data_IF_616519869591
#
_entry.id   IF_616519869591
#
_cell.length_a   1.000
_cell.length_b   1.000
_cell.length_c   1.000
_cell.angle_alpha   90.00
_cell.angle_beta   90.00
_cell.angle_gamma   90.00
#
_symmetry.space_group_name_H-M   'P 1'
#
loop_
_entity.id
_entity.type
_entity.pdbx_description
1 polymer ?
#
# COMPACT_ATOMS: atom_id res chain seq x y z
N UNK A 1 0.55 45.48 33.31
CA UNK A 1 -0.21 44.04 32.87
C UNK A 1 -0.24 43.80 31.12
N UNK A 2 0.49 42.98 30.61
CA UNK A 2 0.47 42.63 29.51
C UNK A 2 -0.31 41.42 28.85
N UNK A 3 -1.27 41.77 28.28
CA UNK A 3 -2.23 40.69 28.21
C UNK A 3 -1.29 40.02 26.96
N UNK A 4 -1.54 38.43 27.71
CA UNK A 4 -0.38 37.28 26.56
C UNK A 4 -2.05 37.18 25.23
N UNK A 5 -1.21 37.67 24.06
CA UNK A 5 -2.07 36.53 22.81
C UNK A 5 -2.43 35.71 22.37
N UNK A 6 -2.94 35.94 21.91
CA UNK A 6 -3.94 34.51 22.25
C UNK A 6 -3.06 33.47 20.90
N UNK A 7 -2.95 31.99 21.42
CA UNK A 7 -2.00 31.20 20.60
C UNK A 7 -2.89 31.13 19.31
N UNK A 8 -2.22 30.91 18.37
CA UNK A 8 -3.09 31.04 16.88
C UNK A 8 -2.87 28.93 16.57
N UNK A 9 -3.62 28.57 17.39
CA UNK A 9 -4.19 27.26 17.43
C UNK A 9 -4.96 27.36 16.01
N UNK A 10 -3.98 26.59 15.07
CA UNK A 10 -4.14 25.63 14.02
C UNK A 10 -5.11 25.69 12.67
N UNK A 11 -4.97 27.14 12.37
CA UNK A 11 -6.75 26.99 11.25
C UNK A 11 -5.59 25.90 10.41
N UNK A 12 -5.78 24.89 9.59
CA UNK A 12 -5.38 23.97 8.67
C UNK A 12 -5.48 24.98 7.25
N UNK A 13 -4.37 24.82 6.84
CA UNK A 13 -4.22 25.05 6.02
C UNK A 13 -5.18 25.13 4.53
N UNK A 14 -5.52 25.82 3.36
CA UNK A 14 -6.23 25.28 2.13
C UNK A 14 -5.95 24.36 1.41
N UNK A 15 -4.45 24.29 1.68
CA UNK A 15 -4.04 22.73 1.08
C UNK A 15 -4.35 21.66 1.26
N UNK A 16 -4.47 21.90 2.93
CA UNK A 16 -4.40 21.04 4.13
C UNK A 16 -6.01 20.19 3.77
N UNK A 17 -7.24 21.55 4.18
CA UNK A 17 -8.81 20.99 3.82
C UNK A 17 -8.95 21.02 2.44
N UNK A 18 -8.16 20.61 1.47
CA UNK A 18 -8.41 20.09 0.06
C UNK A 18 -8.21 18.88 0.30
N UNK A 19 -6.99 18.28 0.63
CA UNK A 19 -6.36 17.04 1.08
C UNK A 19 -7.53 16.10 1.58
N UNK A 20 -7.67 16.45 2.76
CA UNK A 20 -8.20 15.98 3.72
C UNK A 20 -10.11 15.54 2.71
N UNK A 21 -10.68 16.65 1.91
CA UNK A 21 -12.22 16.38 1.63
C UNK A 21 -11.48 15.33 0.47
N UNK A 22 -10.12 15.19 -0.11
CA UNK A 22 -10.29 14.64 -1.43
C UNK A 22 -10.16 13.00 -0.90
N UNK A 23 -9.38 12.97 0.35
CA UNK A 23 -9.67 12.02 1.14
C UNK A 23 -10.43 10.81 1.10
N UNK A 24 -11.55 11.87 2.08
CA UNK A 24 -12.83 10.81 2.09
C UNK A 24 -13.54 11.09 1.31
N UNK A 25 -13.74 11.78 0.18
CA UNK A 25 -14.66 11.33 -1.30
C UNK A 25 -13.87 10.63 -2.23
N UNK A 26 -12.35 10.78 -2.19
CA UNK A 26 -11.88 8.93 -2.87
C UNK A 26 -11.99 7.73 -1.90
N UNK A 27 -12.19 8.28 -0.53
CA UNK A 27 -12.09 6.57 0.23
C UNK A 27 -13.76 6.41 -0.24
N UNK A 28 -15.01 7.22 -0.08
CA UNK A 28 -15.99 6.82 0.24
C UNK A 28 -16.72 6.65 -1.58
N UNK A 29 -16.48 7.08 -2.15
CA UNK A 29 -16.76 6.96 -3.54
C UNK A 29 -15.99 6.21 -4.84
N UNK A 30 -14.49 5.90 -4.12
CA UNK A 30 -13.66 5.77 -5.63
C UNK A 30 -13.03 7.15 -6.11
N UNK A 31 -12.13 7.06 -6.97
CA UNK A 31 -10.92 7.87 -7.21
C UNK A 31 -11.94 8.54 -8.46
N UNK A 32 -12.37 7.95 -9.32
CA UNK A 32 -13.29 8.19 -10.74
C UNK A 32 -14.47 8.86 -10.53
N UNK A 33 -15.35 8.65 -9.66
CA UNK A 33 -16.54 9.13 -9.42
C UNK A 33 -16.53 10.51 -8.29
N UNK A 34 -15.56 11.36 -8.27
CA UNK A 34 -15.09 12.27 -7.92
C UNK A 34 -14.50 13.45 -8.58
N UNK A 35 -15.01 14.77 -8.74
CA UNK A 35 -14.69 15.55 -9.55
C UNK A 35 -13.71 16.63 -8.81
N UNK A 36 -12.78 17.46 -9.41
CA UNK A 36 -11.98 18.38 -8.15
C UNK A 36 -13.18 19.13 -8.11
N UNK A 37 -14.07 19.64 -8.49
CA UNK A 37 -14.76 20.61 -8.39
C UNK A 37 -15.90 20.24 -7.22
N UNK A 38 -16.22 19.25 -6.96
CA UNK A 38 -16.55 18.74 -5.76
C UNK A 38 -15.78 18.65 -4.66
N UNK A 39 -14.61 18.44 -4.74
CA UNK A 39 -13.31 18.52 -3.75
C UNK A 39 -13.21 19.85 -3.47
N UNK A 40 -13.38 20.96 -4.05
CA UNK A 40 -12.94 22.62 -3.58
C UNK A 40 -14.38 22.98 -3.26
N UNK A 41 -15.70 22.22 -3.42
CA UNK A 41 -16.77 22.64 -2.56
C UNK A 41 -16.70 21.88 -1.32
N UNK A 42 -16.69 20.62 -1.50
CA UNK A 42 -16.11 19.94 0.24
C UNK A 42 -15.60 20.48 0.93
N UNK A 43 -14.09 21.27 0.44
CA UNK A 43 -12.87 21.94 1.35
C UNK A 43 -13.69 23.06 1.81
N UNK A 44 -14.46 23.81 1.00
CA UNK A 44 -15.09 25.04 1.63
C UNK A 44 -14.07 26.31 0.58
N UNK A 45 -13.24 25.73 -0.36
CA UNK A 45 -12.73 26.36 -1.58
C UNK A 45 -13.41 27.69 -1.83
N UNK A 46 -12.73 28.72 -1.81
CA UNK A 46 -13.84 30.25 -2.21
C UNK A 46 -13.19 29.98 -4.06
N UNK A 47 -12.07 29.67 -4.34
CA UNK A 47 -11.53 29.68 -5.29
C UNK A 47 -11.63 28.53 -6.06
N UNK A 48 -12.45 28.17 -7.11
CA UNK A 48 -12.85 27.05 -7.83
C UNK A 48 -11.67 26.06 -8.24
N UNK A 49 -10.65 26.79 -8.80
CA UNK A 49 -9.20 26.25 -9.34
C UNK A 49 -7.87 25.79 -8.37
N UNK A 50 -9.04 25.83 -6.95
CA UNK A 50 -7.37 25.65 -6.03
C UNK A 50 -7.14 24.60 -5.71
N UNK A 51 -7.78 23.12 -6.39
CA UNK A 51 -7.12 21.81 -6.36
C UNK A 51 -5.94 21.99 -7.47
N UNK A 52 -6.75 22.47 -8.66
CA UNK A 52 -5.50 22.34 -9.59
C UNK A 52 -4.22 23.46 -9.36
N UNK A 53 -4.34 24.66 -8.72
CA UNK A 53 -3.01 25.22 -8.26
C UNK A 53 -2.31 24.54 -7.14
N UNK A 54 -3.02 23.85 -6.20
CA UNK A 54 -2.55 23.01 -5.19
C UNK A 54 -1.46 21.67 -5.64
N UNK A 55 -2.47 21.17 -6.91
CA UNK A 55 -2.06 19.68 -6.81
C UNK A 55 -1.73 19.26 -8.41
N UNK A 56 -2.22 20.02 -8.92
CA UNK A 56 -2.34 20.14 -10.87
C UNK A 56 -3.41 19.04 -10.70
N UNK A 57 -3.84 18.20 -11.09
CA UNK A 57 -4.62 17.13 -11.24
C UNK A 57 -5.20 15.71 -10.18
N UNK A 58 -5.86 15.19 -10.51
CA UNK A 58 -5.99 13.86 -10.00
C UNK A 58 -4.78 12.91 -9.26
N UNK A 59 -3.30 12.71 -10.19
CA UNK A 59 -2.72 11.96 -9.67
C UNK A 59 -2.09 12.68 -8.91
N UNK A 60 -1.62 14.24 -8.59
CA UNK A 60 -1.34 14.97 -7.95
C UNK A 60 -1.88 14.76 -6.75
N UNK A 61 -3.05 15.01 -6.58
CA UNK A 61 -4.07 14.70 -5.15
C UNK A 61 -3.23 13.16 -4.63
N UNK A 62 -3.67 12.20 -5.49
CA UNK A 62 -3.36 10.94 -4.74
C UNK A 62 -1.84 10.23 -4.51
N UNK A 63 -1.00 11.40 -5.24
CA UNK A 63 0.81 11.54 -4.81
C UNK A 63 0.84 12.28 -3.21
N UNK A 64 -0.46 13.07 -2.90
CA UNK A 64 -0.40 13.90 -1.54
C UNK A 64 -0.70 12.97 -0.53
N UNK A 65 -1.82 12.57 -1.05
CA UNK A 65 -2.31 11.44 -0.14
C UNK A 65 -1.33 10.62 0.49
N UNK A 66 -0.41 9.57 -0.31
CA UNK A 66 0.35 8.73 -0.65
C UNK A 66 1.55 9.62 0.78
N UNK A 67 1.91 10.65 -0.21
CA UNK A 67 3.12 11.34 0.56
C UNK A 67 2.72 11.61 2.02
N UNK A 68 1.27 11.48 2.53
CA UNK A 68 1.31 11.63 4.46
C UNK A 68 1.11 10.53 4.98
N UNK A 69 1.24 9.25 4.19
CA UNK A 69 1.06 7.77 4.88
C UNK A 69 2.45 7.12 4.43
N UNK A 70 2.91 7.19 3.45
CA UNK A 70 4.24 6.17 2.97
C UNK A 70 5.27 6.37 4.36
N UNK A 71 5.59 7.20 4.18
CA UNK A 71 6.77 7.90 5.03
C UNK A 71 6.73 6.65 6.38
N UNK A 72 5.82 6.84 7.05
CA UNK A 72 5.44 6.26 8.26
C UNK A 72 5.75 4.37 8.09
N UNK A 73 4.88 4.23 6.62
CA UNK A 73 4.81 2.48 6.70
C UNK A 73 6.25 2.12 6.34
N UNK A 74 6.54 3.22 5.60
CA UNK A 74 8.06 2.66 4.89
C UNK A 74 8.92 2.33 6.17
N UNK A 75 8.95 3.60 6.93
CA UNK A 75 10.05 3.43 8.25
C UNK A 75 9.90 2.35 9.13
N UNK A 76 8.25 2.11 9.51
CA UNK A 76 7.96 0.88 10.33
C UNK A 76 8.57 -0.93 9.69
N UNK A 77 8.02 -0.79 7.51
CA UNK A 77 8.95 -1.83 7.59
C UNK A 77 10.56 -1.87 7.64
N UNK A 78 10.65 -0.77 7.08
CA UNK A 78 12.64 -1.09 7.45
C UNK A 78 12.79 -1.64 8.61
N UNK A 79 12.67 -0.69 10.01
CA UNK A 79 12.79 -1.42 11.33
C UNK A 79 12.37 -2.90 11.37
N UNK A 80 11.29 -3.47 10.71
CA UNK A 80 11.04 -5.39 10.85
C UNK A 80 11.83 -5.85 10.05
N UNK A 81 12.48 -5.37 8.70
CA UNK A 81 13.58 -5.70 7.63
C UNK A 81 14.67 -5.78 8.39
N UNK A 82 15.28 -4.36 9.45
CA UNK A 82 16.70 -4.93 10.37
C UNK A 82 16.24 -5.64 10.87
N UNK A 83 15.15 -5.95 12.05
CA UNK A 83 14.99 -6.98 13.06
C UNK A 83 15.35 -8.14 12.46
N UNK A 84 14.49 -8.78 11.08
CA UNK A 84 15.17 -9.73 9.99
C UNK A 84 16.15 -10.05 9.95
N UNK A 85 17.28 -9.00 9.57
CA UNK A 85 18.44 -9.26 8.94
C UNK A 85 19.37 -9.50 10.14
N UNK A 86 18.64 -8.85 11.48
CA UNK A 86 19.55 -9.17 12.75
C UNK A 86 19.48 -10.54 13.29
N UNK A 87 18.48 -10.88 13.02
CA UNK A 87 17.87 -12.21 13.60
C UNK A 87 18.96 -13.34 13.05
N UNK A 88 19.17 -14.04 13.99
CA UNK A 88 19.77 -15.40 13.53
C UNK A 88 19.32 -16.48 12.76
N UNK A 89 19.97 -17.66 12.25
CA UNK A 89 19.40 -18.57 11.54
C UNK A 89 18.15 -18.89 11.98
N UNK A 90 17.53 -19.51 11.10
CA UNK A 90 15.75 -19.84 11.68
C UNK A 90 14.56 -20.57 10.22
N UNK A 91 14.73 -21.83 10.76
CA UNK A 91 13.67 -22.63 9.88
C UNK A 91 12.85 -21.35 8.68
N UNK A 92 13.12 -21.74 7.15
CA UNK A 92 12.70 -21.02 6.65
C UNK A 92 11.54 -20.63 6.94
N UNK A 93 10.00 -21.16 7.09
CA UNK A 93 9.10 -21.13 7.37
C UNK A 93 8.61 -19.85 8.53
N UNK A 94 9.47 -19.83 9.41
CA UNK A 94 9.96 -18.54 10.32
C UNK A 94 9.75 -17.37 9.77
N UNK A 95 11.34 -17.54 8.86
CA UNK A 95 11.99 -16.72 8.10
C UNK A 95 10.66 -15.77 6.86
N UNK A 96 10.11 -16.87 6.32
CA UNK A 96 9.19 -16.66 5.34
C UNK A 96 7.81 -15.27 5.97
N UNK A 97 7.69 -15.88 7.20
CA UNK A 97 6.55 -15.42 8.35
C UNK A 97 6.91 -13.88 8.90
N UNK A 98 7.92 -14.13 9.03
CA UNK A 98 8.56 -12.70 9.21
C UNK A 98 8.40 -11.67 8.50
N UNK A 99 8.79 -12.21 6.99
CA UNK A 99 8.62 -11.39 6.47
C UNK A 99 7.54 -10.83 6.10
N UNK A 100 6.23 -12.20 5.93
CA UNK A 100 5.27 -11.94 5.41
C UNK A 100 4.50 -10.88 6.51
N UNK A 101 5.12 -10.71 7.57
CA UNK A 101 4.78 -9.80 8.70
C UNK A 101 5.62 -8.26 8.52
N UNK A 102 6.64 -8.25 7.83
CA UNK A 102 7.09 -6.86 7.52
C UNK A 102 6.27 -6.22 6.38
N UNK A 103 6.04 -7.01 5.18
CA UNK A 103 4.96 -6.42 4.27
C UNK A 103 3.49 -5.71 5.11
N UNK A 104 2.64 -6.94 5.78
CA UNK A 104 1.46 -6.84 6.48
C UNK A 104 1.25 -5.58 7.19
N UNK A 105 2.09 -5.62 8.78
CA UNK A 105 1.72 -5.19 9.70
C UNK A 105 2.18 -3.11 9.64
N UNK A 106 3.04 -2.92 8.97
CA UNK A 106 3.28 -1.61 8.77
C UNK A 106 2.05 -0.82 8.16
N UNK A 107 1.20 -1.25 7.39
CA UNK A 107 0.01 -0.58 6.63
C UNK A 107 -1.28 -1.35 7.35
N UNK A 108 -1.25 -2.64 8.08
CA UNK A 108 -2.58 -2.72 8.69
C UNK A 108 -2.31 -1.55 10.06
N UNK A 109 -1.38 -1.22 10.27
CA UNK A 109 -1.08 -0.16 11.78
C UNK A 109 -2.39 0.81 11.29
N UNK A 110 -2.45 1.74 9.96
CA UNK A 110 -3.31 2.62 10.06
C UNK A 110 -4.66 2.18 10.13
N UNK A 111 -4.98 1.01 9.94
CA UNK A 111 -6.49 0.57 10.41
C UNK A 111 -7.14 1.35 12.15
N UNK A 112 -5.91 1.54 12.65
CA UNK A 112 -6.18 2.60 14.13
C UNK A 112 -7.06 3.71 13.96
N UNK A 113 -6.76 4.87 12.71
CA UNK A 113 -7.28 6.07 12.53
C UNK A 113 -8.27 5.78 11.53
N UNK A 114 -9.12 6.65 11.14
CA UNK A 114 -9.97 6.94 10.29
C UNK A 114 -8.79 7.51 9.04
N UNK A 115 -8.46 8.70 8.80
CA UNK A 115 -7.45 9.11 7.76
C UNK A 115 -7.06 7.94 7.41
N UNK A 116 -6.16 7.05 8.18
CA UNK A 116 -5.23 5.70 7.44
C UNK A 116 -6.29 4.76 6.95
N UNK A 117 -7.69 4.24 7.00
CA UNK A 117 -8.39 3.87 6.92
C UNK A 117 -8.96 4.18 5.71
N UNK A 118 -9.16 5.54 5.38
CA UNK A 118 -9.19 5.82 4.12
C UNK A 118 -8.20 5.69 3.03
N UNK A 119 -6.88 6.23 3.84
CA UNK A 119 -5.72 6.08 2.77
C UNK A 119 -5.75 4.58 2.27
N UNK A 120 -6.09 3.37 3.08
CA UNK A 120 -5.96 1.66 2.56
C UNK A 120 -6.89 1.74 1.68
N UNK A 121 -8.10 2.25 1.87
CA UNK A 121 -9.29 2.25 0.67
C UNK A 121 -8.47 2.76 -0.81
N UNK A 122 -8.00 4.00 -0.75
CA UNK A 122 -7.52 4.51 -1.79
C UNK A 122 -6.16 3.37 -2.23
N UNK A 123 -5.39 3.20 -1.22
CA UNK A 123 -4.37 1.98 -1.62
C UNK A 123 -4.68 1.27 -2.31
N UNK A 124 -5.23 0.27 -2.00
CA UNK A 124 -6.48 -0.79 -2.42
C UNK A 124 -6.79 -0.65 -4.26
N UNK A 125 -7.45 0.72 -4.09
CA UNK A 125 -8.43 0.96 -5.70
C UNK A 125 -7.30 1.57 -6.98
N UNK A 126 -5.49 1.96 -6.14
CA UNK A 126 -4.44 2.08 -7.47
C UNK A 126 -4.13 0.89 -7.87
N UNK A 127 -3.90 -0.11 -6.72
CA UNK A 127 -3.20 -0.99 -6.93
C UNK A 127 -4.54 -2.20 -8.10
N UNK A 128 -5.61 -2.10 -7.76
CA UNK A 128 -6.74 -2.67 -8.87
C UNK A 128 -6.99 -1.98 -10.14
N UNK A 129 -5.84 -0.89 -10.53
CA UNK A 129 -6.23 0.11 -11.59
C UNK A 129 -5.32 -1.06 -12.85
N UNK A 130 -6.29 -1.35 -13.73
CA UNK A 130 -5.26 -1.12 -14.74
C UNK A 130 -3.85 -0.62 -15.21
N UNK A 131 -3.76 0.46 -15.56
CA UNK A 131 -3.33 1.84 -15.81
C UNK A 131 -2.78 2.47 -14.27
N UNK A 132 -1.46 2.34 -13.94
CA UNK A 132 -1.04 2.74 -12.98
C UNK A 132 -1.16 4.90 -12.66
N UNK A 133 -1.74 5.18 -11.74
CA UNK A 133 -1.89 6.45 -11.35
C UNK A 133 -0.03 6.51 -10.80
N UNK A 134 0.44 6.12 -10.05
CA UNK A 134 2.00 6.02 -9.98
C UNK A 134 2.57 5.66 -10.89
N UNK A 135 3.74 5.89 -11.15
CA UNK A 135 4.72 5.32 -12.15
C UNK A 135 5.38 3.98 -11.20
N UNK A 136 5.77 3.12 -12.36
CA UNK A 136 6.37 1.82 -11.87
C UNK A 136 7.46 2.30 -11.25
N UNK A 137 8.43 3.02 -11.77
CA UNK A 137 9.68 3.40 -11.53
C UNK A 137 9.73 3.00 -9.86
N UNK A 138 8.79 3.96 -9.40
CA UNK A 138 9.12 4.05 -7.80
C UNK A 138 8.86 2.57 -7.34
N UNK A 139 8.61 1.62 -7.92
CA UNK A 139 8.41 0.34 -7.35
C UNK A 139 10.51 -0.78 -7.70
N UNK A 140 10.95 0.42 -8.04
CA UNK A 140 12.74 0.11 -8.69
C UNK A 140 13.47 1.03 -7.84
N UNK A 141 12.70 1.89 -6.64
CA UNK A 141 13.79 2.52 -5.79
C UNK A 141 14.55 1.63 -4.90
N UNK A 142 15.53 1.61 -5.22
CA UNK A 142 16.51 0.61 -4.08
C UNK A 142 16.09 1.19 -2.45
N UNK A 143 15.81 2.43 -2.38
CA UNK A 143 15.91 3.03 -1.19
C UNK A 143 13.72 2.86 -0.40
N UNK A 144 13.24 1.78 -1.53
CA UNK A 144 11.97 1.85 -1.70
C UNK A 144 12.19 -0.05 -0.66
N UNK A 145 11.37 0.39 0.83
CA UNK A 145 11.22 -0.86 1.80
C UNK A 145 10.59 -2.40 0.98
N UNK A 146 10.01 -2.06 0.12
CA UNK A 146 8.93 -2.99 -0.56
C UNK A 146 10.10 -3.45 -1.51
N UNK A 147 10.44 -3.07 -2.56
CA UNK A 147 12.02 -3.24 -3.07
C UNK A 147 13.16 -4.08 -2.39
N UNK A 148 13.92 -3.53 -0.87
CA UNK A 148 14.40 -4.47 -0.09
C UNK A 148 13.60 -5.99 0.27
N UNK A 149 11.77 -5.89 0.77
CA UNK A 149 11.29 -6.95 0.99
C UNK A 149 11.50 -8.06 -0.12
N UNK A 150 11.18 -7.28 -1.32
CA UNK A 150 11.68 -8.63 -2.28
C UNK A 150 12.67 -8.64 -2.90
N UNK A 151 13.81 -8.18 -2.41
CA UNK A 151 15.20 -9.06 -2.54
C UNK A 151 15.43 -10.18 -1.44
N UNK A 152 15.11 -9.79 0.14
CA UNK A 152 14.95 -10.91 1.21
C UNK A 152 14.64 -11.60 0.87
N UNK A 153 12.59 -11.88 0.63
CA UNK A 153 12.22 -12.79 0.20
C UNK A 153 12.58 -13.39 -0.82
N UNK A 154 12.98 -13.01 -1.66
CA UNK A 154 13.56 -14.07 -3.01
C UNK A 154 14.29 -15.35 -2.63
N UNK A 155 15.29 -15.55 -2.17
CA UNK A 155 16.37 -16.88 -1.84
C UNK A 155 15.52 -17.75 -0.76
N UNK A 156 14.44 -17.63 -0.39
CA UNK A 156 13.50 -18.09 0.37
C UNK A 156 12.37 -19.05 -0.15
N UNK A 157 11.99 -18.19 -1.66
CA UNK A 157 10.77 -19.09 -2.17
C UNK A 157 11.44 -20.00 -3.16
N UNK A 158 10.54 -21.06 -3.45
CA UNK A 158 10.85 -21.95 -4.37
C UNK A 158 10.69 -21.13 -5.96
N UNK A 159 11.31 -22.18 -7.13
CA UNK A 159 11.79 -21.37 -7.85
C UNK A 159 10.30 -21.28 -9.08
N UNK A 160 9.42 -22.05 -8.74
CA UNK A 160 7.97 -21.80 -9.37
C UNK A 160 7.60 -20.50 -8.68
N UNK A 161 7.46 -20.62 -7.21
CA UNK A 161 6.67 -19.31 -6.95
C UNK A 161 7.02 -18.00 -6.98
N UNK A 162 8.71 -17.74 -7.56
CA UNK A 162 9.57 -16.96 -8.40
C UNK A 162 8.99 -16.76 -9.60
N UNK A 163 8.69 -17.55 -10.68
CA UNK A 163 8.28 -17.82 -11.83
C UNK A 163 6.63 -17.53 -12.42
N UNK A 164 5.67 -17.91 -11.17
CA UNK A 164 4.66 -17.37 -11.10
C UNK A 164 4.29 -16.28 -10.08
N UNK A 165 5.29 -15.24 -10.21
CA UNK A 165 5.56 -14.19 -9.49
C UNK A 165 4.58 -13.64 -8.09
N UNK A 166 4.53 -14.78 -7.43
CA UNK A 166 3.83 -15.14 -6.10
C UNK A 166 4.36 -13.87 -5.06
N UNK A 167 5.29 -13.34 -5.00
CA UNK A 167 5.65 -11.99 -4.11
C UNK A 167 4.88 -10.98 -4.80
N UNK A 168 4.54 -10.60 -5.72
CA UNK A 168 3.03 -9.37 -6.72
C UNK A 168 2.16 -10.15 -5.77
N UNK A 169 1.53 -11.21 -6.09
CA UNK A 169 0.41 -11.91 -5.74
C UNK A 169 -0.10 -11.67 -3.97
N UNK A 170 1.04 -11.94 -3.26
CA UNK A 170 1.15 -11.44 -1.95
C UNK A 170 1.11 -10.00 -1.42
N UNK A 171 1.47 -9.41 -2.38
CA UNK A 171 1.76 -8.02 -2.19
C UNK A 171 0.10 -7.04 -2.35
N UNK A 172 -0.35 -7.83 -3.31
CA UNK A 172 -1.96 -7.14 -4.12
C UNK A 172 -2.76 -7.28 -3.11
N UNK A 173 -2.91 -8.81 -3.00
CA UNK A 173 -3.71 -9.40 -1.82
C UNK A 173 -3.67 -8.60 -0.31
N UNK A 174 -2.71 -8.64 0.13
CA UNK A 174 -2.45 -7.82 1.56
C UNK A 174 -3.09 -6.12 1.36
N UNK A 175 -2.51 -5.69 0.00
CA UNK A 175 -3.15 -4.46 -0.14
C UNK A 175 -4.62 -4.43 -0.17
N UNK A 176 -5.73 -5.75 -0.79
CA UNK A 176 -6.77 -5.34 -1.28
C UNK A 176 -7.37 -5.65 0.05
N UNK A 177 -6.90 -6.73 1.00
CA UNK A 177 -7.81 -7.00 2.28
C UNK A 177 -7.25 -6.15 3.57
N UNK A 178 -6.60 -5.50 3.29
CA UNK A 178 -5.97 -4.61 3.83
C UNK A 178 -7.38 -3.30 3.61
N UNK A 179 -7.40 -2.77 2.72
CA UNK A 179 -8.06 -1.94 1.74
C UNK A 179 -9.83 -2.22 2.15
N UNK A 180 -10.38 -3.70 2.27
CA UNK A 180 -11.69 -3.98 2.50
C UNK A 180 -12.08 -4.19 4.03
N UNK A 181 -11.01 -4.31 4.73
CA UNK A 181 -11.09 -4.51 6.23
C UNK A 181 -10.77 -2.98 6.70
N UNK A 182 -10.73 -1.23 6.03
CA UNK A 182 -10.38 -0.31 6.34
C UNK A 182 -12.05 0.17 6.00
N UNK A 183 -12.63 -0.46 4.81
CA UNK A 183 -14.17 0.08 4.20
C UNK A 183 -15.13 -0.62 5.45
N UNK A 184 -14.67 -1.85 5.81
CA UNK A 184 -15.78 -2.29 6.90
C UNK A 184 -16.16 -1.76 8.33
N UNK A 185 -15.33 -0.78 8.29
CA UNK A 185 -15.57 0.56 9.64
C UNK A 185 -14.56 -0.02 10.56
N UNK A 186 -14.60 0.97 11.92
CA UNK A 186 -14.07 0.76 12.79
C UNK A 186 -13.99 -0.55 13.51
N UNK A 187 -13.21 -1.42 13.66
CA UNK A 187 -13.20 -2.08 14.28
C UNK A 187 -12.49 -2.34 15.84
N UNK A 188 -12.61 -2.48 16.52
CA UNK A 188 -12.02 -2.04 18.54
C UNK A 188 -10.72 -3.42 18.43
N UNK A 189 -10.55 -4.20 17.55
CA UNK A 189 -9.45 -4.81 17.51
C UNK A 189 -9.45 -5.33 16.67
N UNK A 190 -7.69 -5.71 15.54
CA UNK A 190 -7.25 -5.86 14.39
C UNK A 190 -6.07 -6.74 13.65
N UNK A 191 -6.01 -7.01 15.49
CA UNK A 191 -5.00 -8.13 15.77
C UNK A 191 -5.23 -9.62 15.45
N UNK A 192 -6.14 -9.94 15.05
CA UNK A 192 -6.72 -11.59 14.99
C UNK A 192 -6.64 -11.21 13.39
N UNK A 193 -7.40 -10.27 12.57
CA UNK A 193 -7.18 -9.58 11.03
C UNK A 193 -6.16 -9.54 10.84
N UNK A 194 -5.09 -9.23 11.10
CA UNK A 194 -3.60 -8.42 11.02
C UNK A 194 -2.74 -10.36 11.27
N UNK A 195 -2.97 -11.05 12.10
CA UNK A 195 -2.43 -12.78 12.23
C UNK A 195 -2.86 -13.15 11.38
N UNK A 196 -4.21 -13.49 11.27
CA UNK A 196 -4.71 -14.18 9.86
C UNK A 196 -3.78 -13.76 8.63
N UNK A 197 -4.19 -12.55 8.21
CA UNK A 197 -3.60 -11.96 6.94
C UNK A 197 -2.15 -12.59 6.70
N UNK A 198 -0.98 -12.32 7.79
CA UNK A 198 0.02 -12.68 8.06
C UNK A 198 0.21 -14.51 7.49
N UNK A 199 -0.71 -15.33 7.94
CA UNK A 199 -1.00 -16.53 7.51
C UNK A 199 -1.26 -16.94 5.91
N UNK A 200 -1.92 -16.18 5.82
CA UNK A 200 -2.71 -16.53 4.02
C UNK A 200 -1.41 -15.52 3.21
N UNK A 201 -0.85 -14.81 4.00
CA UNK A 201 0.34 -13.93 2.77
C UNK A 201 1.46 -15.47 2.89
N UNK A 202 1.93 -15.58 3.98
CA UNK A 202 2.51 -16.36 3.84
C UNK A 202 2.37 -17.79 3.15
N UNK A 203 1.03 -18.43 3.00
CA UNK A 203 0.39 -19.66 2.33
C UNK A 203 0.87 -18.88 0.33
N UNK A 204 0.46 -17.89 0.44
CA UNK A 204 0.62 -17.18 -0.97
C UNK A 204 2.32 -17.22 -1.54
N UNK A 205 2.78 -17.34 -0.56
CA UNK A 205 4.77 -17.45 -0.90
C UNK A 205 4.89 -18.85 -1.11
N UNK A 206 4.38 -19.28 -0.16
CA UNK A 206 5.05 -20.98 0.60
C UNK A 206 4.28 -22.34 -0.10
N UNK A 207 2.87 -21.91 -0.43
CA UNK A 207 1.94 -22.81 -1.37
C UNK A 207 2.85 -23.66 -2.31
N UNK A 208 2.62 -25.16 -2.15
CA UNK A 208 2.96 -25.82 -3.44
C UNK A 208 2.30 -25.79 -4.49
N UNK A 209 3.16 -25.98 -5.52
CA UNK A 209 2.74 -25.82 -7.02
C UNK A 209 2.20 -27.36 -7.60
N UNK A 210 0.78 -27.00 -8.17
CA UNK A 210 0.35 -28.61 -9.11
C UNK A 210 1.30 -29.45 -10.29
N UNK A 211 1.33 -29.99 -10.78
CA UNK A 211 1.93 -30.96 -11.82
C UNK A 211 1.39 -30.17 -12.98
N UNK A 212 -0.04 -30.18 -12.87
CA UNK A 212 -0.41 -29.64 -14.30
C UNK A 212 -0.03 -27.68 -14.37
N UNK A 213 0.05 -26.99 -13.26
CA UNK A 213 0.51 -25.69 -13.26
C UNK A 213 2.01 -25.48 -13.47
N UNK A 214 2.69 -26.72 -13.15
CA UNK A 214 4.37 -26.48 -13.86
C UNK A 214 4.36 -27.04 -15.26
N UNK A 215 3.44 -28.15 -15.79
CA UNK A 215 3.83 -28.50 -17.20
C UNK A 215 3.22 -26.70 -17.54
N UNK A 216 2.39 -26.67 -17.88
CA UNK A 216 1.84 -24.94 -18.51
C UNK A 216 2.24 -24.10 -18.08
N UNK A 217 3.18 -23.71 -16.75
CA UNK A 217 4.26 -22.56 -16.85
C UNK A 217 5.69 -22.94 -18.01
N UNK A 218 6.12 -24.89 -17.98
CA UNK A 218 6.93 -24.93 -18.74
C UNK A 218 6.50 -24.51 -20.23
N UNK A 219 5.57 -24.87 -20.91
CA UNK A 219 5.31 -24.63 -22.64
C UNK A 219 4.62 -23.30 -22.64
N UNK A 220 4.26 -22.24 -21.76
CA UNK A 220 4.41 -20.67 -21.53
C UNK A 220 6.07 -20.40 -21.95
N UNK A 221 6.68 -20.92 -20.98
CA UNK A 221 8.45 -20.55 -21.16
C UNK A 221 8.65 -20.73 -22.28
N UNK A 222 8.28 -21.89 -23.26
CA UNK A 222 9.23 -22.69 -24.43
C UNK A 222 8.46 -21.76 -25.34
N UNK A 223 7.02 -21.74 -25.35
CA UNK A 223 6.50 -20.68 -26.57
C UNK A 223 7.07 -19.09 -26.56
N UNK A 224 7.25 -18.42 -25.54
CA UNK A 224 8.24 -16.87 -25.44
C UNK A 224 9.01 -16.97 -25.59
N UNK A 225 10.38 -18.40 -25.75
CA UNK A 225 11.56 -18.57 -26.56
C UNK A 225 11.90 -18.98 -27.99
N UNK A 226 10.20 -19.44 -28.41
CA UNK A 226 10.30 -19.86 -29.83
C UNK A 226 9.62 -18.69 -30.24
N UNK A 227 9.41 -17.61 -29.71
CA UNK A 227 8.63 -16.21 -30.67
C UNK A 227 9.59 -15.08 -30.96
N UNK A 228 11.17 -15.39 -30.73
CA UNK A 228 11.99 -14.78 -30.89
C UNK A 228 11.81 -13.12 -30.78
N UNK A 229 12.99 -12.14 -30.55
CA UNK A 229 12.76 -10.60 -30.65
C UNK A 229 11.90 -10.26 -31.74
#
# INVERSE_FOLDING_TARGET
MSEPAPSSAGASSTRERLLDAAQRLYALRGLDAVSLREINQAAGARNATAVQYHFGDRAGIVRAIFARYLPDVEARRHALLDSYESAGDAPVEERVRALAGALVRPPAARLADPGGRDFLQIWASVLDRPEPIVPPAALRDPADSVYRWRKLVLPLLEEDAVRLHRRFTALLYASIELGRRARSGPHTDDRLFTSYLIDVVTAILTAPVSDETRRLAAERDAARRGAGP
#
